data_IF_612697544578
#
_entry.id   IF_612697544578
#
_cell.length_a   1.000
_cell.length_b   1.000
_cell.length_c   1.000
_cell.angle_alpha   90.00
_cell.angle_beta   90.00
_cell.angle_gamma   90.00
#
_symmetry.space_group_name_H-M   'P 1'
#
loop_
_entity.id
_entity.type
_entity.pdbx_description
1 polymer ?
#
# COMPACT_ATOMS: atom_id res chain seq x y z
N UNK A 1 -2.14 -17.09 -5.78
CA UNK A 1 -1.19 -17.90 -5.67
C UNK A 1 0.13 -16.86 -6.60
N UNK A 2 1.27 -17.02 -6.35
CA UNK A 2 2.79 -16.78 -6.76
C UNK A 2 3.77 -18.00 -6.58
N UNK A 3 3.96 -18.49 -7.13
CA UNK A 3 5.02 -19.16 -7.25
C UNK A 3 6.45 -19.19 -6.99
N UNK A 4 7.50 -19.68 -6.33
CA UNK A 4 9.19 -18.88 -6.25
C UNK A 4 9.44 -18.90 -7.45
N UNK A 5 9.60 -17.89 -7.94
CA UNK A 5 10.73 -17.07 -9.44
C UNK A 5 9.70 -16.91 -10.11
N UNK A 6 8.57 -16.67 -9.82
CA UNK A 6 7.24 -15.96 -10.95
C UNK A 6 7.62 -14.28 -10.56
N UNK A 7 7.81 -13.40 -11.98
CA UNK A 7 7.76 -12.12 -11.65
C UNK A 7 6.51 -11.44 -11.79
N UNK A 8 6.21 -10.33 -10.56
CA UNK A 8 5.22 -9.86 -10.78
C UNK A 8 5.69 -8.37 -11.04
N UNK A 9 4.54 -7.63 -11.09
CA UNK A 9 4.50 -5.88 -11.47
C UNK A 9 5.16 -5.64 -12.83
N UNK A 10 4.89 -4.32 -13.26
CA UNK A 10 4.92 -3.90 -14.76
C UNK A 10 6.56 -4.00 -14.94
N UNK A 11 6.85 -4.90 -15.71
CA UNK A 11 8.15 -4.70 -15.98
C UNK A 11 9.07 -6.47 -15.67
N UNK A 12 8.45 -6.78 -14.59
CA UNK A 12 9.13 -7.87 -13.60
C UNK A 12 9.80 -7.74 -12.63
N UNK A 13 9.78 -6.03 -12.41
CA UNK A 13 10.60 -5.95 -11.30
C UNK A 13 10.56 -6.32 -10.11
N UNK A 14 10.20 -7.32 -9.40
CA UNK A 14 9.78 -7.89 -8.18
C UNK A 14 9.35 -9.79 -8.72
N UNK A 15 10.85 -10.73 -8.02
CA UNK A 15 10.61 -11.92 -8.49
C UNK A 15 10.57 -12.85 -6.94
N UNK A 16 9.12 -13.70 -6.86
CA UNK A 16 8.89 -14.25 -5.51
C UNK A 16 9.67 -14.70 -5.18
N UNK A 17 10.47 -14.83 -3.59
CA UNK A 17 11.45 -15.36 -3.36
C UNK A 17 10.67 -16.93 -2.98
N UNK A 18 9.59 -16.99 -2.58
CA UNK A 18 9.35 -18.15 -2.22
C UNK A 18 7.64 -18.39 -2.76
N UNK A 19 7.22 -19.63 -2.55
CA UNK A 19 5.25 -19.11 -3.02
C UNK A 19 4.68 -18.62 -1.62
N UNK A 20 3.75 -17.56 -2.73
CA UNK A 20 3.05 -16.35 -1.41
C UNK A 20 1.93 -16.26 -2.06
N UNK A 21 0.77 -15.86 -1.41
CA UNK A 21 -0.19 -15.02 -1.94
C UNK A 21 0.31 -13.60 -2.38
N UNK A 22 -0.53 -12.99 -3.32
CA UNK A 22 -0.39 -11.58 -3.33
C UNK A 22 -1.82 -10.71 -3.41
N UNK A 23 -2.19 -9.60 -2.28
CA UNK A 23 -3.12 -8.78 -2.80
C UNK A 23 -3.47 -7.37 -3.64
N UNK A 24 -4.02 -7.37 -4.46
CA UNK A 24 -4.26 -6.25 -5.34
C UNK A 24 -5.10 -4.95 -4.76
N UNK A 25 -4.29 -4.12 -4.64
CA UNK A 25 -5.15 -2.86 -3.46
C UNK A 25 -5.49 -2.12 -4.86
N UNK A 26 -6.68 -1.58 -4.78
CA UNK A 26 -7.63 -0.72 -5.83
C UNK A 26 -6.68 0.60 -5.42
N UNK A 27 -5.41 0.90 -5.56
CA UNK A 27 -4.90 2.14 -5.18
C UNK A 27 -3.57 2.53 -6.19
N UNK A 28 -3.28 3.81 -6.88
CA UNK A 28 -2.35 3.43 -7.41
C UNK A 28 -1.78 5.45 -7.80
N UNK A 29 -0.59 5.69 -8.06
CA UNK A 29 -0.12 7.32 -8.57
C UNK A 29 -1.39 7.90 -9.18
N UNK A 30 -2.66 7.44 -9.71
CA UNK A 30 -3.49 8.22 -10.15
C UNK A 30 -4.43 8.73 -9.00
N UNK A 31 -4.20 8.12 -7.55
CA UNK A 31 -5.01 8.57 -6.81
C UNK A 31 -4.20 9.51 -5.48
N UNK A 32 -2.51 9.35 -5.98
CA UNK A 32 -1.94 10.14 -5.18
C UNK A 32 -0.69 9.41 -4.39
N UNK A 33 -0.94 8.43 -4.65
CA UNK A 33 0.17 7.29 -3.90
C UNK A 33 1.20 7.13 -4.71
N UNK A 34 2.71 7.40 -3.73
CA UNK A 34 3.96 7.37 -4.46
C UNK A 34 4.32 6.31 -5.40
N UNK A 35 4.24 6.38 -6.36
CA UNK A 35 5.26 5.39 -7.69
C UNK A 35 6.54 4.58 -6.94
N UNK A 36 7.47 5.82 -6.02
CA UNK A 36 8.58 5.37 -5.45
C UNK A 36 8.29 4.54 -4.43
N UNK A 37 7.10 4.30 -3.77
CA UNK A 37 6.32 3.44 -2.59
C UNK A 37 6.65 1.77 -3.26
N UNK A 38 7.18 1.68 -4.63
CA UNK A 38 7.46 0.17 -5.36
C UNK A 38 8.23 -0.43 -4.22
N UNK A 39 8.32 -1.71 -4.12
CA UNK A 39 9.33 -3.01 -3.45
C UNK A 39 9.39 -2.52 -2.22
N UNK A 40 8.65 -2.98 -1.31
CA UNK A 40 9.04 -3.03 0.04
C UNK A 40 8.51 -1.81 0.75
N UNK A 41 7.75 -0.67 0.55
CA UNK A 41 6.81 0.20 1.04
C UNK A 41 5.74 -0.54 1.90
N UNK A 42 6.30 -0.37 2.99
CA UNK A 42 4.75 -1.74 4.23
C UNK A 42 3.18 -0.82 4.01
N UNK A 43 2.36 -1.69 3.90
CA UNK A 43 0.75 -0.92 4.26
C UNK A 43 0.40 -2.36 5.24
N UNK A 44 -0.26 -1.68 5.87
CA UNK A 44 -1.11 -2.56 7.03
C UNK A 44 -2.45 -2.78 6.69
N UNK A 45 -2.70 -4.37 6.77
CA UNK A 45 -4.05 -4.87 6.51
C UNK A 45 -3.99 -5.68 7.92
N UNK A 46 -5.49 -5.55 8.92
CA UNK A 46 -5.52 -5.72 10.23
C UNK A 46 -4.62 -5.57 11.04
N UNK A 47 -3.84 -4.45 11.17
CA UNK A 47 -2.91 -4.38 11.91
C UNK A 47 -1.45 -4.89 11.49
N UNK A 48 -1.41 -5.55 11.01
CA UNK A 48 -0.10 -6.17 10.33
C UNK A 48 0.41 -5.75 9.21
N UNK A 49 1.73 -5.53 9.02
CA UNK A 49 2.63 -5.06 8.30
C UNK A 49 3.05 -5.81 7.10
N UNK A 50 2.24 -5.47 5.21
CA UNK A 50 2.85 -6.41 4.85
C UNK A 50 3.71 -5.15 3.58
N UNK A 51 4.62 -5.89 2.58
CA UNK A 51 5.41 -4.71 1.63
C UNK A 51 4.79 -4.82 0.26
N UNK A 52 5.18 -3.77 -0.18
CA UNK A 52 4.49 -3.55 -1.50
C UNK A 52 5.49 -4.02 -2.42
N UNK A 53 5.11 -5.09 -3.21
CA UNK A 53 5.82 -5.83 -4.52
C UNK A 53 5.72 -5.20 -6.04
N UNK A 54 6.49 -4.99 -6.52
CA UNK A 54 6.72 -4.88 -7.94
C UNK A 54 6.67 -2.86 -8.48
N UNK A 55 6.29 -2.40 -9.19
CA UNK A 55 5.51 -0.99 -9.33
C UNK A 55 4.29 -0.99 -9.23
N UNK A 56 3.87 0.19 -8.07
CA UNK A 56 2.84 1.45 -7.91
C UNK A 56 2.19 1.27 -9.62
N UNK A 57 0.94 1.16 -9.90
CA UNK A 57 0.75 1.28 -11.37
C UNK A 57 0.00 2.78 -10.60
N UNK A 58 -0.42 2.73 -12.03
CA UNK A 58 -1.92 4.16 -12.09
C UNK A 58 -3.03 3.93 -11.33
N UNK A 59 -3.79 2.47 -10.72
CA UNK A 59 -4.68 2.20 -9.72
C UNK A 59 -4.66 1.18 -9.61
N UNK A 60 -3.31 0.35 -9.49
CA UNK A 60 -3.25 -0.80 -8.14
C UNK A 60 -1.90 -0.63 -7.84
N UNK A 61 -1.84 -1.38 -6.33
CA UNK A 61 -0.94 -1.76 -5.78
C UNK A 61 -1.03 -2.96 -5.67
N UNK A 62 0.27 -4.12 -5.65
CA UNK A 62 0.29 -5.36 -5.39
C UNK A 62 0.96 -5.67 -4.17
N UNK A 63 0.66 -6.16 -3.26
CA UNK A 63 1.06 -6.44 -1.81
C UNK A 63 1.19 -8.06 -1.81
N UNK A 64 2.45 -8.63 -1.04
CA UNK A 64 3.05 -9.70 -0.69
C UNK A 64 2.34 -9.66 0.81
N UNK A 65 1.25 -10.64 0.77
CA UNK A 65 0.56 -11.19 2.13
C UNK A 65 0.89 -12.41 2.60
N UNK A 66 1.96 -13.46 2.24
CA UNK A 66 2.47 -14.07 2.32
C UNK A 66 1.20 -15.94 2.45
N UNK A 67 1.21 -16.19 3.98
CA UNK A 67 -0.08 -16.40 3.98
C UNK A 67 -1.11 -16.09 4.86
N UNK A 68 -1.47 -15.25 5.08
CA UNK A 68 -2.26 -14.56 6.04
C UNK A 68 -3.83 -14.67 5.30
N UNK A 69 -4.53 -14.25 6.35
CA UNK A 69 -5.76 -14.56 5.94
C UNK A 69 -6.56 -13.41 5.92
N UNK A 70 -6.57 -12.82 4.55
CA UNK A 70 -6.73 -11.77 4.43
C UNK A 70 -7.62 -11.72 3.11
N UNK A 71 -8.65 -10.99 3.39
CA UNK A 71 -9.69 -11.17 1.98
C UNK A 71 -10.44 -9.95 1.60
N UNK A 72 -11.01 -10.37 0.00
CA UNK A 72 -11.52 -9.07 -0.17
C UNK A 72 -12.94 -8.16 0.31
N UNK A 73 -12.26 -6.91 0.29
CA UNK A 73 -13.09 -5.67 1.30
C UNK A 73 -12.72 -5.72 2.39
N UNK A 74 -11.25 -6.05 2.85
CA UNK A 74 -10.47 -6.00 4.04
C UNK A 74 -9.95 -4.64 3.91
N UNK A 75 -9.97 -3.67 4.92
CA UNK A 75 -9.52 -2.75 4.73
C UNK A 75 -8.37 -2.37 4.78
N UNK A 76 -7.28 -1.20 3.50
CA UNK A 76 -6.04 -1.73 4.01
C UNK A 76 -5.39 0.28 3.98
N UNK A 77 -4.48 0.03 5.22
CA UNK A 77 -4.25 1.42 5.54
C UNK A 77 -3.10 1.67 5.09
N UNK A 78 -2.38 3.13 4.42
CA UNK A 78 -1.62 3.89 3.40
C UNK A 78 -0.75 4.15 3.91
N UNK A 79 -0.82 4.88 5.47
CA UNK A 79 -0.29 5.77 5.96
C UNK A 79 -1.86 6.22 7.59
N UNK A 80 -1.66 6.74 8.48
CA UNK A 80 -2.78 6.86 9.59
C UNK A 80 -1.94 7.03 10.47
N UNK A 81 -2.91 6.91 11.49
CA UNK A 81 -2.26 6.25 13.59
C UNK A 81 -1.24 5.60 13.18
N UNK A 82 -1.10 4.27 13.14
CA UNK A 82 -0.73 3.11 13.05
C UNK A 82 0.59 3.12 12.23
N UNK A 83 0.29 3.64 11.31
CA UNK A 83 2.01 3.71 10.13
C UNK A 83 1.63 4.79 9.58
N UNK A 84 2.72 5.61 10.40
CA UNK A 84 2.98 7.35 10.27
C UNK A 84 3.22 7.55 8.75
N UNK A 85 2.32 8.59 8.28
CA UNK A 85 3.39 9.02 7.01
C UNK A 85 4.32 9.58 6.79
N UNK A 86 4.87 10.07 7.89
CA UNK A 86 6.51 9.88 8.07
C UNK A 86 7.47 9.02 7.52
N UNK A 87 7.18 7.76 8.15
CA UNK A 87 7.95 6.58 7.52
C UNK A 87 7.46 6.11 6.54
N UNK A 88 6.45 6.89 5.68
CA UNK A 88 5.79 6.54 4.20
C UNK A 88 7.20 7.23 3.37
N UNK A 89 7.00 8.65 4.02
CA UNK A 89 7.66 9.51 3.37
C UNK A 89 9.41 9.72 3.61
N UNK A 90 9.90 9.30 4.34
CA UNK A 90 11.53 8.26 4.57
C UNK A 90 11.45 7.11 3.73
N UNK A 91 10.68 6.43 4.10
CA UNK A 91 11.13 5.32 2.71
C UNK A 91 10.70 5.58 1.35
N UNK A 92 9.84 6.63 1.13
CA UNK A 92 10.63 7.19 -0.49
C UNK A 92 10.92 8.14 -0.80
N UNK A 93 12.04 9.01 0.24
CA UNK A 93 12.78 9.53 0.10
C UNK A 93 11.96 11.26 -0.10
N UNK A 94 10.98 11.46 0.66
CA UNK A 94 9.83 12.60 0.28
C UNK A 94 9.95 13.43 1.97
N UNK A 95 9.13 13.88 2.00
CA UNK A 95 8.56 14.63 2.92
C UNK A 95 6.85 14.57 3.47
N UNK A 96 6.13 14.44 4.52
CA UNK A 96 4.82 14.17 4.57
C UNK A 96 4.17 14.99 3.65
N UNK A 97 4.56 16.29 3.66
CA UNK A 97 3.83 17.62 3.13
C UNK A 97 3.58 17.08 1.80
N UNK A 98 4.88 16.80 0.70
CA UNK A 98 4.53 16.34 -0.18
C UNK A 98 3.16 15.22 -0.91
N UNK A 99 3.60 14.14 0.13
CA UNK A 99 2.39 13.10 0.46
C UNK A 99 0.87 13.76 0.34
N UNK A 100 1.25 14.31 1.62
CA UNK A 100 -0.55 14.50 1.91
C UNK A 100 -0.95 15.82 0.58
N UNK A 101 -0.30 16.79 -0.08
CA UNK A 101 -0.55 17.60 -1.03
C UNK A 101 -0.68 16.61 -2.36
N UNK A 102 -0.28 15.64 -2.67
CA UNK A 102 -0.49 15.06 -3.87
C UNK A 102 -1.60 14.01 -4.04
N UNK A 103 -2.33 14.06 -2.97
CA UNK A 103 -4.03 13.28 -3.01
C UNK A 103 -4.48 14.17 -4.04
N UNK A 104 -5.08 13.11 -4.77
CA UNK A 104 -6.10 13.32 -6.41
C UNK A 104 -7.52 13.76 -6.09
N UNK A 105 -8.09 14.55 -6.94
CA UNK A 105 -9.66 14.12 -6.63
C UNK A 105 -10.21 13.10 -6.68
N UNK A 106 -9.30 11.84 -7.40
CA UNK A 106 -10.08 10.81 -7.64
C UNK A 106 -10.45 10.11 -6.16
N UNK A 107 -9.93 10.53 -4.96
CA UNK A 107 -10.23 10.42 -3.79
C UNK A 107 -11.14 10.78 -2.88
N UNK A 108 -11.99 10.19 -2.16
CA UNK A 108 -13.14 11.13 -1.52
C UNK A 108 -12.21 11.08 -0.16
N UNK A 109 -12.85 12.31 0.69
CA UNK A 109 -12.62 12.71 1.67
C UNK A 109 -13.95 12.27 2.64
N UNK A 110 -13.29 11.92 3.38
CA UNK A 110 -14.42 12.03 4.67
C UNK A 110 -13.92 12.22 5.81
N UNK A 111 -14.21 13.35 6.55
CA UNK A 111 -14.44 14.08 7.61
C UNK A 111 -14.66 13.65 9.44
N UNK A 112 -13.85 13.21 9.71
CA UNK A 112 -14.23 12.86 11.17
C UNK A 112 -13.68 13.07 12.40
N UNK A 113 -14.35 12.64 13.08
CA UNK A 113 -14.02 13.82 14.75
C UNK A 113 -13.41 12.79 15.46
N UNK A 114 -12.23 12.98 16.21
CA UNK A 114 -11.95 12.01 17.24
C UNK A 114 -12.36 10.87 17.74
N UNK A 115 -13.53 10.47 18.09
CA UNK A 115 -14.10 10.12 18.99
C UNK A 115 -14.59 9.26 17.67
N UNK A 116 -14.87 9.15 16.63
CA UNK A 116 -14.92 8.27 15.45
C UNK A 116 -13.60 7.45 14.95
N UNK A 117 -12.70 8.47 15.39
CA UNK A 117 -11.42 7.78 15.04
C UNK A 117 -11.10 6.73 16.26
N UNK A 118 -11.55 7.05 17.39
CA UNK A 118 -11.21 5.63 18.16
C UNK A 118 -12.23 4.67 18.11
N UNK A 119 -13.16 4.98 17.44
CA UNK A 119 -14.38 3.75 17.14
C UNK A 119 -13.68 2.80 16.02
N UNK A 120 -13.24 3.35 15.47
CA UNK A 120 -12.58 2.59 14.41
C UNK A 120 -11.22 1.45 14.86
#
# INVERSE_FOLDING_TARGET
EVKKGDKVGYGGTWTAPADTRLAVVAVGYGDGYPRAASNGCPVLIKGERYPIVGRVSMDMTTVDIGKADVQIGDEVLLWGADLPVEEIAEHVQTIPYELLCNITSRVEFRYINAEQQKAD
#
